data_IF_391921850676
#
_entry.id   IF_391921850676
#
_cell.length_a   1.000
_cell.length_b   1.000
_cell.length_c   1.000
_cell.angle_alpha   90.00
_cell.angle_beta   90.00
_cell.angle_gamma   90.00
#
_symmetry.space_group_name_H-M   'P 1'
#
loop_
_entity.id
_entity.type
_entity.pdbx_description
1 polymer ?
#
# COMPACT_ATOMS: atom_id res chain seq x y z
N UNK A 1 20.02 -8.26 -26.28
CA UNK A 1 20.69 -6.36 -26.07
C UNK A 1 21.12 -5.98 -27.06
N UNK A 2 21.43 -4.98 -27.85
CA UNK A 2 22.79 -4.81 -28.77
C UNK A 2 23.75 -3.86 -27.89
N UNK A 3 23.77 -3.58 -26.94
CA UNK A 3 24.59 -4.18 -25.48
C UNK A 3 24.09 -4.84 -24.57
N UNK A 4 24.66 -5.48 -23.77
CA UNK A 4 24.30 -5.79 -22.36
C UNK A 4 25.27 -5.46 -21.46
N UNK A 5 25.16 -5.47 -20.06
CA UNK A 5 25.71 -5.05 -19.45
C UNK A 5 26.96 -5.97 -18.71
N UNK A 6 28.26 -5.36 -18.05
CA UNK A 6 28.80 -5.56 -18.12
C UNK A 6 28.84 -7.12 -17.10
N UNK A 7 28.17 -6.84 -16.55
CA UNK A 7 27.56 -7.61 -15.10
C UNK A 7 25.81 -7.75 -14.86
N UNK A 8 25.30 -9.07 -14.15
CA UNK A 8 24.09 -9.36 -14.23
C UNK A 8 23.77 -10.36 -12.81
N UNK A 9 23.20 -10.33 -12.22
CA UNK A 9 22.83 -10.93 -10.84
C UNK A 9 21.60 -12.14 -11.28
N UNK A 10 21.55 -12.89 -10.83
CA UNK A 10 20.34 -13.68 -11.00
C UNK A 10 19.67 -14.40 -9.97
N UNK A 11 18.01 -14.20 -9.66
CA UNK A 11 17.64 -14.81 -8.05
C UNK A 11 16.67 -15.48 -8.54
N UNK A 12 16.72 -16.57 -8.60
CA UNK A 12 15.82 -17.31 -9.02
C UNK A 12 14.26 -17.04 -8.27
N UNK A 13 14.23 -16.80 -7.12
CA UNK A 13 12.92 -16.56 -6.36
C UNK A 13 12.88 -15.58 -6.57
N UNK A 14 13.18 -14.26 -7.24
CA UNK A 14 12.16 -13.11 -7.61
C UNK A 14 11.23 -13.41 -9.12
N UNK A 15 10.09 -12.39 -8.25
CA UNK A 15 8.84 -12.45 -9.50
C UNK A 15 8.00 -11.72 -9.24
N UNK A 16 6.93 -11.73 -9.48
CA UNK A 16 5.54 -10.84 -9.44
C UNK A 16 5.03 -11.64 -8.84
N UNK A 17 4.19 -10.34 -7.45
CA UNK A 17 2.59 -10.67 -7.49
C UNK A 17 1.75 -9.58 -7.91
N UNK A 18 0.55 -10.11 -8.16
CA UNK A 18 -0.41 -9.02 -9.06
C UNK A 18 -0.99 -8.34 -8.18
N UNK A 19 -0.89 -6.91 -7.70
CA UNK A 19 -0.82 -5.88 -6.49
C UNK A 19 -2.41 -6.10 -6.16
N UNK A 20 -3.43 -6.10 -7.04
CA UNK A 20 -4.71 -6.27 -6.95
C UNK A 20 -5.61 -7.61 -6.32
N UNK A 21 -5.05 -8.51 -7.44
CA UNK A 21 -5.25 -10.10 -6.15
C UNK A 21 -4.84 -10.48 -5.10
N UNK A 22 -3.33 -10.11 -5.10
CA UNK A 22 -2.62 -10.16 -3.99
C UNK A 22 -3.53 -9.56 -2.16
N UNK A 23 -3.65 -7.80 -2.94
CA UNK A 23 -4.40 -7.71 -1.82
C UNK A 23 -5.90 -7.90 -1.20
N UNK A 24 -6.75 -8.69 -2.78
CA UNK A 24 -7.96 -9.25 -2.00
C UNK A 24 -7.50 -10.63 -1.51
N UNK A 25 -6.96 -11.45 -1.64
CA UNK A 25 -6.44 -12.16 -1.26
C UNK A 25 -6.11 -12.43 0.19
N UNK A 26 -5.53 -11.81 0.88
CA UNK A 26 -4.90 -10.87 1.75
C UNK A 26 -6.25 -10.40 2.61
N UNK A 27 -6.87 -9.93 2.52
CA UNK A 27 -8.23 -9.36 2.65
C UNK A 27 -8.99 -10.53 3.27
N UNK A 28 -9.13 -11.07 2.41
CA UNK A 28 -10.30 -12.16 2.49
C UNK A 28 -9.86 -13.27 3.71
N UNK A 29 -8.52 -13.29 3.49
CA UNK A 29 -7.75 -14.54 4.83
C UNK A 29 -7.89 -13.62 6.02
N UNK A 30 -7.88 -12.41 6.08
CA UNK A 30 -8.35 -11.84 7.24
C UNK A 30 -9.73 -11.71 7.75
N UNK A 31 -10.46 -11.80 7.29
CA UNK A 31 -11.84 -11.36 7.45
C UNK A 31 -12.20 -12.96 7.54
N UNK A 32 -11.62 -14.34 7.18
CA UNK A 32 -11.50 -15.72 7.45
C UNK A 32 -11.24 -15.87 8.83
N UNK A 33 -10.10 -15.20 9.83
CA UNK A 33 -9.69 -15.41 10.43
C UNK A 33 -10.47 -14.19 11.35
N UNK A 34 -11.19 -13.47 11.30
CA UNK A 34 -12.19 -12.40 11.98
C UNK A 34 -11.85 -11.54 12.49
N UNK A 35 -11.04 -10.23 10.75
CA UNK A 35 -11.22 -9.18 11.12
C UNK A 35 -12.71 -8.67 10.17
N UNK A 36 -12.93 -7.46 10.67
CA UNK A 36 -13.80 -6.99 9.68
C UNK A 36 -13.27 -6.05 8.64
N UNK A 37 -13.61 -5.65 7.08
CA UNK A 37 -13.23 -4.77 6.30
C UNK A 37 -14.74 -3.98 6.42
N UNK A 38 -14.29 -2.60 6.70
CA UNK A 38 -14.79 -1.59 6.19
C UNK A 38 -14.69 -0.49 5.19
N UNK A 39 -15.39 0.06 4.43
CA UNK A 39 -14.84 0.95 3.63
C UNK A 39 -15.49 2.24 4.00
N UNK A 40 -14.89 3.19 3.82
CA UNK A 40 -14.51 4.68 3.72
C UNK A 40 -13.60 5.50 4.19
N UNK A 41 -13.71 7.07 3.70
CA UNK A 41 -12.90 7.89 4.10
C UNK A 41 -12.81 8.54 5.52
N UNK A 42 -11.10 7.93 6.12
CA UNK A 42 -10.69 8.46 7.65
C UNK A 42 -10.64 10.25 7.37
N UNK A 43 -11.46 10.89 8.15
CA UNK A 43 -11.44 12.31 8.31
C UNK A 43 -10.32 12.29 9.07
N UNK A 44 -10.13 11.74 10.34
CA UNK A 44 -9.58 12.48 11.66
C UNK A 44 -9.60 11.39 12.79
N UNK A 45 -8.45 11.27 12.90
CA UNK A 45 -8.27 10.91 15.02
C UNK A 45 -8.93 11.13 15.84
N UNK A 46 -9.57 10.28 16.47
CA UNK A 46 -9.79 11.10 17.60
C UNK A 46 -9.19 10.74 19.04
N UNK A 47 -9.40 11.55 19.64
CA UNK A 47 -8.23 11.64 21.18
C UNK A 47 -9.12 12.20 22.53
N UNK A 48 -8.57 11.52 23.13
CA UNK A 48 -9.60 11.72 24.53
C UNK A 48 -8.17 11.80 25.59
N UNK A 49 -7.46 13.14 26.61
CA UNK A 49 -6.38 13.28 27.39
C UNK A 49 -5.36 12.58 26.63
N UNK A 50 -4.91 13.18 25.40
CA UNK A 50 -3.96 13.05 24.44
C UNK A 50 -3.80 11.91 24.23
N UNK A 51 -4.39 10.63 24.29
CA UNK A 51 -4.72 9.46 23.94
C UNK A 51 -5.50 9.05 22.26
N UNK A 52 -4.80 8.50 21.12
CA UNK A 52 -5.95 7.53 20.48
C UNK A 52 -6.98 7.08 20.93
N UNK A 53 -8.65 7.69 20.57
CA UNK A 53 -9.49 6.43 21.21
C UNK A 53 -10.13 6.19 19.94
N UNK A 54 -10.22 6.69 18.33
CA UNK A 54 -10.68 6.29 17.58
C UNK A 54 -10.55 6.98 16.13
N UNK A 55 -11.64 6.11 15.40
CA UNK A 55 -11.37 7.07 14.20
C UNK A 55 -12.39 7.92 13.54
N UNK A 56 -12.93 8.96 13.00
CA UNK A 56 -13.90 9.30 12.18
C UNK A 56 -13.70 9.26 10.61
N UNK A 57 -14.76 8.29 10.38
CA UNK A 57 -14.98 7.68 8.99
C UNK A 57 -16.18 7.99 8.65
N UNK A 58 -16.23 9.31 7.75
CA UNK A 58 -17.60 9.54 6.91
C UNK A 58 -18.30 10.20 8.26
N UNK A 59 -17.80 11.14 8.90
CA UNK A 59 -18.55 11.61 9.87
C UNK A 59 -19.27 10.71 11.50
N UNK A 60 -18.58 9.21 11.18
CA UNK A 60 -19.26 8.68 12.46
C UNK A 60 -18.05 8.19 12.92
N UNK A 61 -18.00 7.64 14.15
CA UNK A 61 -17.04 7.88 14.80
C UNK A 61 -16.93 5.85 15.17
N UNK A 62 -15.53 5.52 14.81
CA UNK A 62 -15.58 3.84 15.10
C UNK A 62 -14.55 4.29 16.17
N UNK A 63 -14.96 3.90 17.71
CA UNK A 63 -14.02 3.53 18.79
C UNK A 63 -12.89 2.75 18.72
N UNK A 64 -12.09 2.67 19.00
CA UNK A 64 -10.62 1.98 18.85
C UNK A 64 -9.45 2.31 20.34
N UNK A 65 -8.91 1.42 20.69
CA UNK A 65 -7.47 1.88 21.48
C UNK A 65 -6.05 2.51 20.54
N UNK A 66 -5.95 1.70 19.75
CA UNK A 66 -5.14 1.33 18.94
C UNK A 66 -5.05 1.90 16.66
N UNK A 67 -4.22 2.44 16.54
CA UNK A 67 -4.43 3.08 15.31
C UNK A 67 -3.26 2.86 14.19
N UNK A 68 -3.12 1.93 13.70
CA UNK A 68 -2.22 2.02 12.31
C UNK A 68 -2.35 2.59 11.34
N UNK A 69 -2.00 3.52 10.83
CA UNK A 69 -1.58 4.19 9.64
C UNK A 69 -1.03 3.85 8.46
N UNK A 70 -2.02 2.74 7.57
CA UNK A 70 -1.16 2.15 6.56
C UNK A 70 -1.86 2.60 4.81
N UNK A 71 -2.23 4.28 4.94
CA UNK A 71 -2.90 5.05 4.09
C UNK A 71 -2.37 5.52 2.94
N UNK A 72 -1.09 4.68 2.42
CA UNK A 72 -0.09 5.18 1.41
C UNK A 72 0.27 6.66 1.63
N UNK A 73 -0.10 7.18 0.22
CA UNK A 73 0.17 8.60 0.00
C UNK A 73 -1.19 9.40 0.94
N UNK A 74 -2.03 8.59 1.43
CA UNK A 74 -3.32 9.82 2.12
C UNK A 74 -2.49 9.70 3.37
N UNK A 75 -1.43 8.96 4.19
CA UNK A 75 -1.08 9.35 5.29
C UNK A 75 -0.82 10.23 5.99
N UNK A 76 -0.05 11.12 5.45
CA UNK A 76 0.19 12.92 5.95
C UNK A 76 -0.53 13.30 6.26
N UNK A 77 -2.10 13.14 5.55
CA UNK A 77 -3.32 13.89 5.85
C UNK A 77 -3.73 13.47 7.46
N UNK A 78 -4.27 12.41 7.63
CA UNK A 78 -4.10 11.31 8.71
C UNK A 78 -3.22 11.67 9.69
N UNK A 79 -1.98 11.57 9.50
CA UNK A 79 -0.81 12.39 10.32
C UNK A 79 -0.76 13.72 10.70
N UNK A 80 -1.52 14.35 10.47
CA UNK A 80 -1.59 15.75 10.80
C UNK A 80 -2.99 16.14 11.68
N UNK A 81 -4.13 15.09 11.72
CA UNK A 81 -5.02 15.17 12.47
C UNK A 81 -4.17 15.18 14.26
N UNK A 82 -3.36 14.16 14.07
CA UNK A 82 -2.42 14.05 15.34
C UNK A 82 -1.47 14.89 15.52
N UNK A 83 -1.05 16.12 14.73
CA UNK A 83 -0.26 17.45 14.89
C UNK A 83 1.22 16.77 14.89
N UNK A 84 1.12 15.23 13.58
CA UNK A 84 2.37 14.66 12.83
C UNK A 84 2.56 15.39 11.79
N UNK A 85 4.15 16.09 11.42
CA UNK A 85 4.33 16.21 10.22
C UNK A 85 4.88 15.13 9.86
N UNK A 86 3.99 14.30 8.79
CA UNK A 86 5.12 13.24 8.43
C UNK A 86 5.65 13.50 6.67
N UNK A 87 6.92 13.75 6.70
CA UNK A 87 7.18 13.78 5.20
C UNK A 87 7.58 12.98 4.44
N UNK A 88 6.89 12.63 3.33
CA UNK A 88 6.37 11.68 2.58
C UNK A 88 6.40 12.53 1.20
N UNK A 89 7.31 12.24 0.27
CA UNK A 89 7.14 12.61 -1.37
C UNK A 89 6.80 11.58 -2.53
N UNK A 90 5.51 11.86 -3.21
CA UNK A 90 5.17 11.16 -4.20
C UNK A 90 5.36 11.81 -5.15
N UNK A 91 6.04 10.85 -5.88
CA UNK A 91 6.99 11.16 -7.48
C UNK A 91 5.84 10.30 -8.37
N UNK A 92 5.95 10.77 -9.31
CA UNK A 92 4.87 9.87 -10.24
C UNK A 92 5.51 9.34 -10.61
N UNK A 93 4.93 7.75 -10.89
CA UNK A 93 5.74 5.96 -11.56
C UNK A 93 5.08 6.01 -12.82
N UNK A 94 5.59 5.42 -13.93
CA UNK A 94 5.19 5.30 -15.08
C UNK A 94 4.89 3.61 -15.55
N UNK A 95 3.54 3.40 -15.41
CA UNK A 95 4.09 2.15 -16.14
C UNK A 95 3.54 1.81 -17.67
N UNK A 96 4.44 1.24 -18.67
CA UNK A 96 4.16 1.02 -20.02
C UNK A 96 3.80 -0.58 -20.45
N UNK A 97 2.77 -0.43 -20.92
CA UNK A 97 2.06 -2.07 -21.72
C UNK A 97 2.71 -1.76 -23.57
N UNK A 98 3.52 -2.93 -23.66
CA UNK A 98 3.66 -3.37 -25.29
C UNK A 98 2.46 -3.74 -25.71
N UNK A 99 2.15 -3.71 -26.73
CA UNK A 99 1.16 -4.73 -27.87
C UNK A 99 1.66 -5.76 -27.21
N UNK A 100 1.60 -7.36 -27.41
CA UNK A 100 1.42 -8.44 -27.55
C UNK A 100 2.79 -8.97 -28.20
N UNK A 101 4.27 -9.88 -27.80
CA UNK A 101 5.04 -9.80 -28.80
C UNK A 101 5.42 -11.51 -29.10
N UNK A 102 6.47 -11.72 -29.43
CA UNK A 102 7.12 -13.16 -29.21
C UNK A 102 7.62 -12.86 -28.08
N UNK A 103 7.88 -14.21 -26.94
CA UNK A 103 8.92 -13.99 -25.87
C UNK A 103 9.95 -13.97 -26.18
N UNK A 104 10.21 -13.00 -25.06
CA UNK A 104 11.89 -12.65 -25.13
C UNK A 104 12.54 -13.04 -23.58
N UNK A 105 11.54 -12.71 -22.66
CA UNK A 105 12.62 -13.12 -21.39
C UNK A 105 11.37 -14.18 -20.43
N UNK A 106 12.31 -15.08 -19.49
CA UNK A 106 12.02 -16.17 -18.94
C UNK A 106 11.33 -15.56 -17.21
N UNK A 107 12.05 -14.41 -17.16
CA UNK A 107 11.39 -13.80 -16.07
C UNK A 107 11.89 -12.02 -16.04
N UNK A 108 11.66 -11.95 -14.97
CA UNK A 108 11.76 -10.26 -14.39
C UNK A 108 13.15 -10.07 -14.53
N UNK A 109 13.28 -8.61 -15.41
CA UNK A 109 14.73 -7.82 -15.39
C UNK A 109 14.65 -6.76 -14.84
N UNK A 110 15.51 -6.11 -13.69
CA UNK A 110 15.61 -5.06 -13.03
C UNK A 110 17.31 -4.48 -14.25
N UNK A 111 17.06 -3.22 -13.92
CA UNK A 111 17.90 -2.21 -14.31
C UNK A 111 18.58 -1.64 -13.00
#
# INVERSE_FOLDING_TARGET
>A
LVEPPDFAVYVAEEGVAEPAATAKALLADAERLGARAMTGTVERLKFVNGRVSGVVVAGETIDTDEVAVAAGTGTPAIAATAGIKLPLDTPPGLIVHSRPYRKLLNGLVHA
#
